data_IF_646182182376
#
_entry.id   IF_646182182376
#
_cell.length_a   1.000
_cell.length_b   1.000
_cell.length_c   1.000
_cell.angle_alpha   90.00
_cell.angle_beta   90.00
_cell.angle_gamma   90.00
#
_symmetry.space_group_name_H-M   'P 1'
#
loop_
_entity.id
_entity.type
_entity.pdbx_description
1 polymer ?
#
# COMPACT_ATOMS: atom_id res chain seq x y z
N UNK A 1 -27.19 -8.93 0.68
CA UNK A 1 -26.44 -7.49 0.74
C UNK A 1 -25.00 -7.76 0.12
N UNK A 2 -24.59 -6.68 -0.95
CA UNK A 2 -23.41 -7.19 -1.37
C UNK A 2 -22.30 -7.02 -0.89
N UNK A 3 -20.84 -7.77 -0.70
CA UNK A 3 -20.62 -7.61 0.55
C UNK A 3 -19.23 -5.89 -0.55
N UNK A 4 -19.15 -4.94 -0.12
CA UNK A 4 -18.12 -4.17 -0.55
C UNK A 4 -17.07 -4.37 -0.73
N UNK A 5 -16.86 -5.21 -1.75
CA UNK A 5 -15.60 -5.60 -1.91
C UNK A 5 -14.34 -3.93 -1.82
N UNK A 6 -13.80 -3.78 -1.12
CA UNK A 6 -13.08 -2.69 -0.61
C UNK A 6 -11.05 -2.72 -1.57
N UNK A 7 -11.22 -1.63 -2.43
CA UNK A 7 -9.93 -1.72 -2.86
C UNK A 7 -8.71 -0.98 -2.34
N UNK A 8 -7.91 -1.02 -2.36
CA UNK A 8 -6.64 0.15 -2.45
C UNK A 8 -6.67 1.56 -2.65
N UNK A 9 -7.41 1.76 -4.05
CA UNK A 9 -7.65 2.58 -4.68
C UNK A 9 -8.90 3.65 -3.89
N UNK A 10 -9.97 3.32 -3.25
CA UNK A 10 -10.95 4.02 -2.61
C UNK A 10 -10.28 4.45 -1.19
N UNK A 11 -9.39 4.30 -0.73
CA UNK A 11 -8.20 5.18 0.33
C UNK A 11 -7.70 6.43 -0.19
N UNK A 12 -7.05 6.18 -2.02
CA UNK A 12 -6.73 7.62 -2.22
C UNK A 12 -7.71 8.50 -2.31
N UNK A 13 -9.05 8.21 -2.64
CA UNK A 13 -10.13 9.01 -3.04
C UNK A 13 -10.94 9.29 -1.43
N UNK A 14 -10.61 8.87 -0.43
CA UNK A 14 -10.80 9.68 0.68
C UNK A 14 -9.76 10.61 1.18
N UNK A 15 -8.81 10.89 0.75
CA UNK A 15 -7.75 12.36 1.07
C UNK A 15 -8.34 13.50 0.63
N UNK A 16 -8.44 14.34 1.97
CA UNK A 16 -9.18 15.75 1.96
C UNK A 16 -8.33 16.77 2.27
N UNK A 17 -6.64 15.90 2.65
CA UNK A 17 -5.54 16.81 3.21
C UNK A 17 -5.37 17.78 1.99
N UNK A 18 -4.68 18.67 1.76
CA UNK A 18 -3.99 19.79 0.83
C UNK A 18 -2.40 19.26 0.97
N UNK A 19 -1.68 19.67 0.03
CA UNK A 19 -0.36 19.29 -0.03
C UNK A 19 0.40 19.97 0.78
N UNK A 20 1.60 19.50 1.41
CA UNK A 20 2.14 20.18 2.70
C UNK A 20 3.77 20.17 2.14
N UNK A 21 4.06 21.05 2.30
CA UNK A 21 5.93 21.54 1.79
C UNK A 21 6.41 20.69 1.94
N UNK A 22 7.41 20.04 1.15
CA UNK A 22 8.85 19.22 1.45
C UNK A 22 9.11 19.81 2.02
N UNK A 23 10.13 19.10 3.32
CA UNK A 23 11.23 18.86 4.83
C UNK A 23 10.41 19.09 5.70
N UNK A 24 8.86 18.39 6.43
CA UNK A 24 8.41 18.28 7.17
C UNK A 24 8.16 17.03 7.42
N UNK A 25 7.97 15.82 8.04
CA UNK A 25 7.81 14.87 8.49
C UNK A 25 6.73 14.59 9.29
N UNK A 26 5.55 14.18 8.42
CA UNK A 26 4.17 13.97 9.26
C UNK A 26 4.33 12.39 8.65
N UNK A 27 3.67 11.49 9.51
CA UNK A 27 3.72 10.05 9.44
C UNK A 27 2.18 10.32 8.69
N UNK A 28 1.91 9.49 7.45
CA UNK A 28 0.63 9.63 6.88
C UNK A 28 0.11 8.50 6.01
N UNK A 29 -0.75 7.26 6.39
CA UNK A 29 -1.43 6.14 5.82
C UNK A 29 -1.59 5.74 4.43
N UNK A 30 -2.10 7.11 3.35
CA UNK A 30 -2.08 6.78 2.30
C UNK A 30 -0.84 6.89 2.00
N UNK A 31 0.37 7.41 2.22
CA UNK A 31 1.44 7.97 1.15
C UNK A 31 1.93 5.89 1.56
N UNK A 32 2.00 5.24 2.54
CA UNK A 32 2.48 3.74 2.59
C UNK A 32 0.99 3.33 1.79
N UNK A 33 0.01 3.55 1.45
CA UNK A 33 -0.81 2.87 0.43
C UNK A 33 -0.40 2.92 -1.55
N UNK A 34 0.03 3.80 -1.32
CA UNK A 34 0.29 4.50 -2.57
C UNK A 34 2.02 3.95 -2.90
N UNK A 35 2.63 3.97 -1.95
CA UNK A 35 3.81 3.27 -2.02
C UNK A 35 3.84 1.40 -2.71
N UNK A 36 2.75 0.92 -1.51
CA UNK A 36 2.12 -0.16 -2.09
C UNK A 36 1.78 -0.49 -3.71
N UNK A 37 0.77 0.26 -4.05
CA UNK A 37 0.43 0.05 -5.42
C UNK A 37 1.75 0.47 -6.27
N UNK A 38 2.43 1.36 -6.35
CA UNK A 38 3.32 1.56 -7.22
C UNK A 38 4.21 -0.30 -7.28
N UNK A 39 4.32 -0.29 -6.06
CA UNK A 39 5.05 -1.52 -6.03
C UNK A 39 4.55 -2.83 -6.82
N UNK A 40 3.05 -2.78 -6.65
CA UNK A 40 2.14 -4.01 -7.81
C UNK A 40 2.36 -3.44 -9.04
N UNK A 41 1.98 -2.51 -9.30
CA UNK A 41 2.64 -1.99 -10.54
C UNK A 41 3.36 -1.95 -11.11
N UNK A 42 4.46 -1.91 -10.72
CA UNK A 42 6.16 -2.24 -11.27
C UNK A 42 6.14 -3.94 -11.11
N UNK A 43 6.07 -4.33 -10.60
CA UNK A 43 6.06 -5.70 -10.20
C UNK A 43 5.00 -6.51 -11.13
N UNK A 44 3.99 -6.59 -11.27
CA UNK A 44 2.96 -7.00 -12.12
C UNK A 44 2.42 -8.05 -11.27
N UNK A 45 2.74 -8.19 -10.00
CA UNK A 45 1.89 -8.99 -8.85
C UNK A 45 1.60 -8.36 -8.05
N UNK A 46 0.22 -9.31 -7.04
CA UNK A 46 -0.31 -8.77 -5.98
C UNK A 46 0.82 -8.47 -5.21
N UNK A 47 0.43 -7.25 -3.85
CA UNK A 47 1.77 -6.84 -2.68
C UNK A 47 1.72 -7.77 -1.89
N UNK A 48 0.48 -8.70 -1.67
CA UNK A 48 0.83 -9.54 -0.62
C UNK A 48 1.64 -11.41 -1.03
N UNK A 49 1.58 -11.40 -2.29
CA UNK A 49 2.23 -12.21 -3.25
C UNK A 49 3.95 -11.60 -3.08
N UNK A 50 4.29 -10.24 -3.79
CA UNK A 50 5.56 -9.49 -3.58
C UNK A 50 5.98 -9.68 -1.98
N UNK A 51 5.60 -9.46 -1.14
CA UNK A 51 5.56 -10.00 0.49
C UNK A 51 6.70 -11.20 0.87
N UNK A 52 5.50 -12.40 0.52
CA UNK A 52 5.48 -13.46 0.60
C UNK A 52 7.07 -14.29 -0.43
N UNK A 53 6.99 -13.32 -0.80
CA UNK A 53 8.25 -14.34 -2.03
C UNK A 53 9.73 -13.38 -1.66
N UNK A 54 9.50 -12.26 -1.46
CA UNK A 54 10.50 -11.19 -1.09
C UNK A 54 11.06 -11.67 0.52
N UNK A 55 10.39 -11.57 1.03
CA UNK A 55 10.48 -11.46 3.11
C UNK A 55 9.81 -12.27 3.69
N UNK A 56 8.85 -13.08 3.55
CA UNK A 56 8.22 -13.91 4.42
C UNK A 56 8.83 -15.02 3.99
N UNK A 57 9.03 -15.56 2.58
CA UNK A 57 10.27 -17.33 2.24
C UNK A 57 11.47 -17.09 2.67
N UNK A 58 11.86 -15.89 2.25
CA UNK A 58 13.70 -15.70 2.44
C UNK A 58 13.86 -15.46 4.23
N UNK A 59 13.04 -14.56 4.66
CA UNK A 59 13.78 -14.34 6.01
C UNK A 59 12.77 -16.05 7.07
N UNK A 60 12.06 -16.67 6.10
CA UNK A 60 11.56 -17.90 7.13
C UNK A 60 10.46 -17.41 8.24
N UNK A 61 9.84 -15.97 7.97
CA UNK A 61 8.42 -15.52 9.00
C UNK A 61 7.07 -16.22 8.98
N UNK A 62 7.48 -17.41 9.27
CA UNK A 62 6.04 -18.21 9.24
C UNK A 62 5.25 -17.87 10.24
N UNK A 63 4.02 -17.50 10.02
CA UNK A 63 2.91 -17.05 10.80
C UNK A 63 2.38 -18.60 11.23
#
# INVERSE_FOLDING_TARGET
MKKSEWSPSDLIKLIQSQYTESGTYEYNDTNVVLLGMIAELHSGQRLADLYRDLFIIPFRLQQ
#
